data_IF_326913113470
#
_entry.id   IF_326913113470
#
_cell.length_a   1.000
_cell.length_b   1.000
_cell.length_c   1.000
_cell.angle_alpha   90.00
_cell.angle_beta   90.00
_cell.angle_gamma   90.00
#
_symmetry.space_group_name_H-M   'P 1'
#
loop_
_entity.id
_entity.type
_entity.pdbx_description
1 polymer ?
#
# COMPACT_ATOMS: atom_id res chain seq x y z
N UNK A 1 -14.29 -3.29 -32.86
CA UNK A 1 -15.04 -3.12 -31.52
C UNK A 1 -14.47 -4.06 -30.78
N UNK A 2 -13.66 -3.78 -30.69
CA UNK A 2 -12.27 -5.01 -29.89
C UNK A 2 -11.42 -4.34 -28.69
N UNK A 3 -12.33 -3.84 -27.65
CA UNK A 3 -11.06 -3.13 -26.62
C UNK A 3 -11.31 -3.67 -25.53
N UNK A 4 -12.76 -3.85 -25.07
CA UNK A 4 -13.16 -4.77 -23.60
C UNK A 4 -12.85 -5.78 -23.39
N UNK A 5 -11.88 -6.37 -23.98
CA UNK A 5 -11.38 -8.04 -23.78
C UNK A 5 -10.30 -7.22 -22.85
N UNK A 6 -9.39 -6.52 -23.49
CA UNK A 6 -8.08 -6.11 -22.67
C UNK A 6 -8.21 -5.27 -21.36
N UNK A 7 -9.05 -4.26 -21.53
CA UNK A 7 -9.57 -3.30 -19.92
C UNK A 7 -9.74 -4.39 -19.16
N UNK A 8 -10.26 -5.54 -19.19
CA UNK A 8 -11.19 -6.46 -17.76
C UNK A 8 -10.14 -7.40 -17.90
N UNK A 9 -8.91 -7.40 -18.71
CA UNK A 9 -8.12 -8.76 -17.93
C UNK A 9 -6.77 -7.80 -17.15
N UNK A 10 -6.94 -6.50 -17.26
CA UNK A 10 -5.77 -5.30 -16.21
C UNK A 10 -6.36 -4.93 -15.29
N UNK A 11 -8.33 -5.00 -15.21
CA UNK A 11 -8.65 -5.31 -13.91
C UNK A 11 -8.63 -5.75 -12.98
N UNK A 12 -8.20 -7.45 -13.30
CA UNK A 12 -8.48 -8.42 -13.06
C UNK A 12 -6.91 -9.28 -12.82
N UNK A 13 -5.71 -8.53 -12.88
CA UNK A 13 -4.39 -8.85 -12.56
C UNK A 13 -4.20 -9.47 -10.84
N UNK A 14 -4.16 -10.39 -10.77
CA UNK A 14 -3.56 -10.86 -9.32
C UNK A 14 -2.34 -10.31 -8.61
N UNK A 15 -1.46 -10.17 -9.26
CA UNK A 15 -0.41 -9.39 -9.03
C UNK A 15 -0.58 -7.86 -8.37
N UNK A 16 -1.49 -7.09 -9.27
CA UNK A 16 -2.14 -5.63 -8.51
C UNK A 16 -2.61 -6.07 -7.48
N UNK A 17 -4.20 -7.15 -7.48
CA UNK A 17 -4.84 -7.40 -6.55
C UNK A 17 -4.04 -7.35 -4.87
N UNK A 18 -3.21 -8.19 -4.97
CA UNK A 18 -2.22 -8.11 -4.22
C UNK A 18 -1.69 -7.06 -3.30
N UNK A 19 -0.86 -6.48 -4.78
CA UNK A 19 -0.40 -5.09 -3.91
C UNK A 19 -1.29 -3.98 -3.36
N UNK A 20 -2.71 -4.10 -3.84
CA UNK A 20 -3.75 -3.48 -3.29
C UNK A 20 -3.69 -3.64 -1.52
N UNK A 21 -4.25 -5.46 -1.70
CA UNK A 21 -4.30 -6.26 0.07
C UNK A 21 -3.22 -6.02 0.35
N UNK A 22 -1.76 -5.45 0.24
CA UNK A 22 -0.83 -5.49 1.24
C UNK A 22 -0.95 -3.57 1.72
N UNK A 23 -1.06 -3.16 0.58
CA UNK A 23 -1.27 -1.65 0.72
C UNK A 23 -2.05 -1.54 2.28
N UNK A 24 -3.59 -2.79 2.31
CA UNK A 24 -4.95 -2.41 2.85
C UNK A 24 -4.10 -2.82 4.24
N UNK A 25 -3.28 -3.89 3.92
CA UNK A 25 -3.27 -4.61 5.65
C UNK A 25 -1.27 -4.02 6.38
N UNK A 26 -1.00 -2.89 5.92
CA UNK A 26 -0.26 -2.23 6.12
C UNK A 26 -0.53 -1.04 6.64
N UNK A 27 -1.62 -0.17 6.38
CA UNK A 27 -2.68 1.12 6.60
C UNK A 27 -3.21 0.46 8.13
N UNK A 28 -3.98 -1.13 8.11
CA UNK A 28 -4.41 -1.39 9.20
C UNK A 28 -3.53 -1.55 10.21
N UNK A 29 -2.23 -1.90 10.09
CA UNK A 29 -0.88 -2.07 10.91
C UNK A 29 -0.47 -0.67 11.71
N UNK A 30 -0.32 0.33 10.71
CA UNK A 30 -0.32 1.38 11.18
C UNK A 30 -0.92 2.37 11.74
N UNK A 31 -2.61 1.78 11.74
CA UNK A 31 -2.96 2.70 12.65
C UNK A 31 -3.37 2.02 14.08
N UNK A 32 -2.75 0.75 14.14
CA UNK A 32 -3.27 -0.01 15.25
C UNK A 32 -1.76 0.21 15.91
N UNK A 33 -0.68 0.45 15.30
CA UNK A 33 0.54 0.98 15.60
C UNK A 33 0.31 2.68 16.66
N UNK A 34 -0.24 3.73 15.66
CA UNK A 34 -0.54 4.57 16.33
C UNK A 34 -1.60 4.75 17.28
N UNK A 35 -2.89 3.95 17.56
CA UNK A 35 -3.32 3.39 18.43
C UNK A 35 -2.48 2.88 19.58
N UNK A 36 -1.59 2.04 19.51
CA UNK A 36 -0.65 1.76 20.68
C UNK A 36 0.03 3.05 21.23
N UNK A 37 0.93 3.96 21.12
CA UNK A 37 1.55 5.04 20.85
C UNK A 37 0.40 6.27 21.46
N UNK A 38 -0.28 6.20 21.06
CA UNK A 38 -1.75 7.41 22.08
C UNK A 38 -1.99 6.62 22.84
N UNK A 39 -2.39 5.30 23.16
CA UNK A 39 -2.67 4.87 24.38
C UNK A 39 -2.86 4.24 24.85
N UNK A 40 -0.88 3.65 24.78
CA UNK A 40 -0.20 2.92 25.86
C UNK A 40 -0.03 3.93 27.19
N UNK A 41 0.15 2.84 28.37
CA UNK A 41 0.57 3.49 29.89
C UNK A 41 2.01 3.26 29.84
N UNK A 42 2.85 2.00 28.92
CA UNK A 42 4.06 1.99 28.86
C UNK A 42 4.86 2.23 28.12
N UNK A 43 5.65 3.27 28.93
CA UNK A 43 6.54 4.01 27.85
C UNK A 43 7.50 3.21 26.58
N UNK A 44 7.90 1.87 27.00
CA UNK A 44 8.70 1.18 26.44
C UNK A 44 7.30 0.25 25.43
N UNK A 45 6.55 0.32 25.36
CA UNK A 45 5.36 -0.28 24.44
C UNK A 45 5.11 0.87 24.00
N UNK A 46 5.44 2.05 24.40
CA UNK A 46 4.59 3.15 23.20
C UNK A 46 6.05 3.39 22.25
N UNK A 47 7.54 3.31 22.66
CA UNK A 47 8.75 3.71 21.98
C UNK A 47 8.81 2.35 20.86
N UNK A 48 8.22 1.25 21.34
CA UNK A 48 8.26 0.05 20.43
C UNK A 48 7.14 0.31 19.14
N UNK A 49 5.98 0.63 19.60
CA UNK A 49 5.12 0.79 18.53
C UNK A 49 5.55 2.47 17.84
N UNK A 50 6.67 3.32 18.51
CA UNK A 50 6.89 4.43 17.16
C UNK A 50 8.12 3.57 16.13
N UNK A 51 9.05 2.62 17.10
CA UNK A 51 9.68 2.07 15.98
C UNK A 51 9.02 0.65 14.42
N UNK A 52 7.55 0.71 15.33
CA UNK A 52 7.13 -0.20 14.21
C UNK A 52 6.52 0.63 13.14
N UNK A 53 5.84 1.97 14.11
CA UNK A 53 5.51 3.06 12.84
C UNK A 53 6.40 3.27 11.91
N UNK A 54 7.41 3.37 12.10
CA UNK A 54 8.89 3.60 11.31
C UNK A 54 9.01 2.62 10.19
N UNK A 55 9.17 1.31 10.43
CA UNK A 55 9.17 0.67 9.38
C UNK A 55 8.07 0.07 8.80
N UNK A 56 6.65 0.29 8.82
CA UNK A 56 5.50 0.25 8.51
C UNK A 56 5.07 1.13 7.24
N UNK A 57 5.82 2.58 7.53
CA UNK A 57 5.59 3.85 6.64
C UNK A 57 6.92 3.55 5.56
N UNK A 58 7.88 2.78 5.69
CA UNK A 58 9.04 2.72 4.67
C UNK A 58 8.19 1.11 3.92
N UNK A 59 7.66 0.14 4.37
CA UNK A 59 7.13 -0.50 3.64
C UNK A 59 5.89 -0.01 3.08
N UNK A 60 5.45 0.93 3.31
CA UNK A 60 3.88 1.45 2.36
C UNK A 60 4.57 2.43 1.36
N UNK A 61 5.84 3.13 1.56
CA UNK A 61 6.22 3.55 0.45
C UNK A 61 6.78 2.89 -0.89
N UNK A 62 7.47 1.88 -0.13
CA UNK A 62 7.69 0.53 -1.12
C UNK A 62 6.45 0.20 -1.76
N UNK A 63 5.79 -0.48 -1.28
CA UNK A 63 4.35 -0.99 -2.14
C UNK A 63 3.62 0.16 -2.36
N UNK A 64 3.40 1.65 -2.58
CA UNK A 64 2.98 2.81 -3.24
C UNK A 64 3.70 2.81 -4.62
N UNK A 65 4.74 2.92 -4.46
CA UNK A 65 5.85 2.66 -5.73
C UNK A 65 5.71 1.21 -6.47
N UNK A 66 5.70 1.00 -5.70
CA UNK A 66 5.15 -0.88 -7.13
C UNK A 66 3.82 -0.66 -7.47
N UNK A 67 2.79 -0.33 -6.52
CA UNK A 67 1.76 -0.05 -7.31
C UNK A 67 1.37 0.85 -8.53
N UNK A 68 2.16 2.42 -8.18
CA UNK A 68 2.84 3.08 -9.54
C UNK A 68 3.22 2.91 -10.25
N UNK A 69 3.78 2.28 -10.37
CA UNK A 69 4.97 0.78 -11.44
C UNK A 69 3.93 0.24 -12.32
N UNK A 70 3.28 -0.42 -11.35
CA UNK A 70 2.40 -1.63 -12.13
C UNK A 70 0.97 -0.52 -13.12
N UNK A 71 0.54 0.37 -12.18
CA UNK A 71 -0.68 0.92 -13.03
C UNK A 71 0.21 2.09 -14.22
N UNK A 72 1.16 2.03 -14.57
CA UNK A 72 1.92 2.92 -15.55
C UNK A 72 2.15 1.69 -16.80
N UNK A 73 2.84 0.58 -16.31
CA UNK A 73 2.21 -0.62 -17.53
C UNK A 73 1.13 -0.64 -17.74
N UNK A 74 0.18 -0.96 -16.66
CA UNK A 74 -1.45 -0.92 -17.19
C UNK A 74 -1.67 0.02 -18.11
N UNK A 75 -1.30 1.52 -18.23
CA UNK A 75 -1.92 2.42 -18.95
C UNK A 75 -0.49 3.45 -19.39
N UNK A 76 0.29 2.94 -20.48
CA UNK A 76 0.79 3.49 -20.76
C UNK A 76 0.16 4.39 -22.06
N UNK A 77 1.07 5.54 -21.33
CA UNK A 77 0.62 6.89 -22.09
C UNK A 77 -0.36 7.87 -21.29
N UNK A 78 -0.36 7.59 -19.37
CA UNK A 78 -1.24 8.32 -18.86
C UNK A 78 -0.61 10.04 -18.22
N UNK A 79 1.16 10.03 -18.86
CA UNK A 79 1.59 10.92 -19.03
C UNK A 79 1.52 12.49 -20.06
N UNK A 80 -0.19 13.47 -19.73
CA UNK A 80 0.24 14.30 -20.61
C UNK A 80 1.01 15.07 -19.74
N UNK A 81 2.36 15.95 -20.01
CA UNK A 81 3.06 17.09 -20.05
C UNK A 81 2.27 18.09 -20.45
#
# INVERSE_FOLDING_TARGET
MEREGADSATETDPAWLALHAEREALERALALAQARQKFSSDPDAAAAARREEADLLINLDRVLTLIRAAEYRRRPGARRW
#
